data_IF_395689118809
#
_entry.id   IF_395689118809
#
_cell.length_a   1.000
_cell.length_b   1.000
_cell.length_c   1.000
_cell.angle_alpha   90.00
_cell.angle_beta   90.00
_cell.angle_gamma   90.00
#
_symmetry.space_group_name_H-M   'P 1'
#
loop_
_entity.id
_entity.type
_entity.pdbx_description
1 polymer ?
#
# COMPACT_ATOMS: atom_id res chain seq x y z
N UNK A 1 -22.49 14.51 5.00
CA UNK A 1 -20.77 13.79 5.02
C UNK A 1 -20.67 13.02 4.20
N UNK A 2 -19.97 13.85 2.75
CA UNK A 2 -19.72 12.72 1.65
C UNK A 2 -18.48 12.13 2.04
N UNK A 3 -18.36 10.74 2.30
CA UNK A 3 -17.21 9.86 1.70
C UNK A 3 -16.62 10.06 0.67
N UNK A 4 -15.47 10.15 1.56
CA UNK A 4 -14.13 10.83 0.13
C UNK A 4 -13.60 9.45 0.28
N UNK A 5 -13.76 8.77 -1.27
CA UNK A 5 -13.07 7.42 -0.97
C UNK A 5 -11.61 7.47 -2.35
N UNK A 6 -10.60 7.20 -1.68
CA UNK A 6 -9.48 7.07 -1.71
C UNK A 6 -9.17 6.02 -3.30
N UNK A 7 -8.59 6.12 -3.89
CA UNK A 7 -8.40 5.34 -5.10
C UNK A 7 -6.75 5.19 -5.30
N UNK A 8 -5.95 3.88 -5.63
CA UNK A 8 -4.83 4.07 -5.74
C UNK A 8 -4.51 3.43 -7.16
N UNK A 9 -3.63 4.06 -7.81
CA UNK A 9 -2.82 3.40 -9.18
C UNK A 9 -2.33 1.76 -9.20
N UNK A 10 -1.70 1.40 -10.05
CA UNK A 10 -0.82 0.02 -10.44
C UNK A 10 0.36 1.03 -9.34
N UNK A 11 1.17 1.88 -9.48
CA UNK A 11 1.99 2.54 -8.86
C UNK A 11 2.24 2.97 -7.79
N UNK A 12 0.92 3.03 -7.02
CA UNK A 12 0.42 3.66 -5.49
C UNK A 12 0.54 4.87 -6.06
N UNK A 13 0.27 5.60 -7.11
CA UNK A 13 -0.75 6.82 -7.51
C UNK A 13 -2.35 7.56 -6.75
N UNK A 14 -2.26 8.28 -5.54
CA UNK A 14 -3.14 8.63 -5.54
C UNK A 14 -3.95 9.60 -6.19
N UNK A 15 -5.33 8.79 -6.04
CA UNK A 15 -6.82 9.79 -6.62
C UNK A 15 -7.51 10.05 -5.92
N UNK A 16 -7.81 11.36 -5.46
CA UNK A 16 -9.34 12.00 -5.09
C UNK A 16 -10.32 11.89 -6.19
N UNK A 17 -11.54 10.62 -5.80
CA UNK A 17 -12.30 10.14 -6.68
C UNK A 17 -13.55 11.79 -6.83
N UNK A 18 -13.82 12.67 -7.81
CA UNK A 18 -14.53 13.49 -7.83
C UNK A 18 -16.09 12.86 -8.40
N UNK A 19 -15.86 11.54 -9.22
CA UNK A 19 -17.37 10.94 -9.74
C UNK A 19 -16.90 10.15 -10.16
N UNK A 20 -17.90 8.85 -9.87
CA UNK A 20 -17.63 7.53 -10.80
C UNK A 20 -18.61 7.73 -11.92
N UNK A 21 -18.57 7.58 -13.27
CA UNK A 21 -19.42 7.45 -14.72
C UNK A 21 -19.37 6.06 -14.68
N UNK A 22 -20.55 5.45 -14.91
CA UNK A 22 -20.99 4.09 -15.81
C UNK A 22 -20.67 4.19 -17.35
N UNK A 23 -20.62 3.16 -18.04
CA UNK A 23 -20.74 3.11 -19.29
C UNK A 23 -20.89 1.99 -19.72
N UNK A 24 -22.69 1.82 -20.50
CA UNK A 24 -23.43 1.06 -20.27
C UNK A 24 -22.68 -0.21 -21.00
N UNK A 25 -22.40 0.43 -22.82
CA UNK A 25 -21.58 -0.01 -23.41
C UNK A 25 -20.52 -0.84 -23.66
N UNK A 26 -19.81 -0.62 -22.70
CA UNK A 26 -18.52 -1.06 -22.27
C UNK A 26 -18.62 -2.00 -21.22
N UNK A 27 -19.92 -2.17 -20.18
CA UNK A 27 -19.60 -2.98 -18.72
C UNK A 27 -18.70 -2.40 -17.98
N UNK A 28 -18.52 -0.99 -18.10
CA UNK A 28 -17.05 -0.68 -17.48
C UNK A 28 -17.67 0.34 -16.28
N UNK A 29 -17.04 0.53 -15.04
CA UNK A 29 -16.77 2.32 -14.47
C UNK A 29 -15.57 2.97 -14.83
N UNK A 30 -15.52 4.30 -14.62
CA UNK A 30 -15.04 4.91 -14.46
C UNK A 30 -14.45 5.78 -13.67
N UNK A 31 -13.67 6.77 -13.08
CA UNK A 31 -13.44 7.58 -12.29
C UNK A 31 -12.93 8.81 -13.09
N UNK A 32 -13.39 10.01 -12.55
CA UNK A 32 -12.52 11.02 -12.88
C UNK A 32 -11.94 12.02 -11.76
N UNK A 33 -10.94 12.02 -11.58
CA UNK A 33 -10.30 12.74 -10.06
C UNK A 33 -9.62 14.58 -10.84
N UNK A 34 -9.14 14.85 -9.45
CA UNK A 34 -9.26 16.32 -9.86
C UNK A 34 -7.63 16.55 -10.73
N UNK A 35 -8.21 17.88 -11.33
CA UNK A 35 -7.14 18.44 -12.20
C UNK A 35 -6.93 18.08 -13.38
N UNK A 36 -7.77 17.12 -14.41
CA UNK A 36 -7.78 16.52 -15.59
C UNK A 36 -8.82 15.55 -15.62
N UNK A 37 -8.85 15.64 -17.10
CA UNK A 37 -10.52 15.13 -17.91
C UNK A 37 -10.31 13.98 -17.75
N UNK A 38 -8.86 13.09 -17.77
CA UNK A 38 -8.96 12.21 -17.77
C UNK A 38 -10.03 10.66 -17.13
N UNK A 39 -10.19 10.07 -17.70
CA UNK A 39 -11.09 8.96 -16.88
C UNK A 39 -10.31 7.62 -16.92
N UNK A 40 -9.93 7.49 -15.39
CA UNK A 40 -9.49 5.97 -15.33
C UNK A 40 -10.61 4.96 -15.15
N UNK A 41 -10.24 3.56 -15.57
CA UNK A 41 -10.93 2.34 -15.44
C UNK A 41 -11.05 1.90 -14.15
N UNK A 42 -12.11 1.80 -13.19
CA UNK A 42 -11.92 1.30 -11.66
C UNK A 42 -11.66 -0.03 -11.64
N UNK A 43 -11.53 -0.87 -12.61
CA UNK A 43 -10.64 -2.02 -12.57
C UNK A 43 -9.37 -2.07 -12.79
N UNK A 44 -8.92 -0.97 -12.54
CA UNK A 44 -7.21 -0.34 -12.79
C UNK A 44 -6.50 -0.40 -11.30
N UNK A 45 -7.57 0.21 -10.14
CA UNK A 45 -7.87 0.94 -9.08
C UNK A 45 -7.38 -0.16 -7.75
N UNK A 46 -6.96 0.42 -6.76
CA UNK A 46 -7.10 -0.35 -5.67
C UNK A 46 -7.32 0.52 -4.78
N UNK A 47 -8.21 -0.12 -3.13
CA UNK A 47 -8.72 0.41 -2.14
C UNK A 47 -7.58 1.03 -1.52
N UNK A 48 -6.64 0.42 -1.46
CA UNK A 48 -5.18 0.87 -1.00
C UNK A 48 -4.09 0.45 -2.19
N UNK A 49 -3.20 1.64 -1.74
CA UNK A 49 -1.93 1.71 -2.42
C UNK A 49 -1.01 0.30 -2.46
N UNK A 50 -0.96 -0.21 -3.82
CA UNK A 50 -0.35 -1.41 -3.73
C UNK A 50 0.99 -1.50 -3.19
N UNK A 51 1.67 -2.54 -3.10
CA UNK A 51 3.43 -1.87 -2.76
C UNK A 51 4.12 -1.79 -4.41
N UNK A 52 5.37 -1.31 -3.57
CA UNK A 52 6.10 -1.43 -4.60
C UNK A 52 7.46 -0.99 -4.13
N UNK A 53 8.12 -1.29 -4.98
CA UNK A 53 9.99 -1.94 -4.94
C UNK A 53 10.34 -0.34 -4.56
N UNK A 54 9.84 0.48 -4.70
CA UNK A 54 10.36 2.11 -3.94
C UNK A 54 9.82 2.21 -2.61
N UNK A 55 8.21 1.73 -2.42
CA UNK A 55 8.11 2.00 -1.07
C UNK A 55 8.88 0.66 -0.18
N UNK A 56 9.16 -0.48 -0.93
CA UNK A 56 10.36 -1.44 0.19
C UNK A 56 11.31 -1.10 0.63
N UNK A 57 11.98 -0.15 -0.32
CA UNK A 57 13.07 0.55 -0.12
C UNK A 57 12.83 1.61 0.80
N UNK A 58 12.60 2.50 0.98
CA UNK A 58 12.23 3.71 1.53
C UNK A 58 11.80 2.80 2.85
N UNK A 59 11.08 1.97 3.33
CA UNK A 59 10.93 1.23 4.89
C UNK A 59 12.55 0.49 5.14
N UNK A 60 12.73 -0.51 4.22
CA UNK A 60 14.26 -0.62 4.67
C UNK A 60 15.50 0.24 4.82
N UNK A 61 15.03 1.34 4.14
CA UNK A 61 16.17 2.84 4.04
C UNK A 61 15.60 3.38 5.66
N UNK A 62 14.24 3.10 6.11
CA UNK A 62 14.14 3.98 7.00
C UNK A 62 14.53 2.70 8.45
N UNK A 63 14.36 1.77 8.56
CA UNK A 63 14.69 0.55 9.40
C UNK A 63 16.10 1.11 9.32
N UNK A 64 17.10 0.93 8.46
CA UNK A 64 18.44 1.23 8.21
C UNK A 64 19.20 2.25 8.55
N UNK A 65 18.50 3.16 8.54
CA UNK A 65 18.95 4.59 9.32
C UNK A 65 18.91 4.80 10.69
N UNK A 66 18.06 3.42 11.61
CA UNK A 66 18.48 3.58 13.35
C UNK A 66 18.37 2.37 13.55
N UNK A 67 19.70 3.23 14.65
CA UNK A 67 20.53 1.88 15.27
C UNK A 67 19.40 0.63 16.15
N UNK A 68 19.12 1.57 16.89
CA UNK A 68 17.78 0.74 17.68
C UNK A 68 16.68 0.82 17.17
N UNK A 69 15.39 -0.55 17.31
CA UNK A 69 14.49 -0.90 16.96
C UNK A 69 14.05 -0.63 15.22
N UNK A 70 15.38 -0.81 14.39
CA UNK A 70 15.20 -0.91 13.50
C UNK A 70 13.79 -1.44 12.52
N UNK A 71 13.67 -2.66 13.39
CA UNK A 71 11.91 -2.96 12.26
C UNK A 71 11.28 -2.32 12.86
N UNK A 72 11.06 -1.50 14.05
CA UNK A 72 10.04 -0.92 14.04
C UNK A 72 9.53 0.75 13.04
N UNK A 73 11.28 0.94 12.92
CA UNK A 73 11.02 1.95 12.20
C UNK A 73 10.72 1.29 10.62
N UNK A 74 11.30 0.15 10.21
CA UNK A 74 10.81 0.02 9.10
C UNK A 74 9.31 -0.26 8.93
N UNK A 75 8.75 -0.42 9.96
CA UNK A 75 7.48 -1.24 10.21
C UNK A 75 6.40 0.39 10.22
N UNK A 76 7.24 2.05 10.41
CA UNK A 76 6.73 2.85 10.31
C UNK A 76 5.96 3.24 11.67
N UNK A 77 6.99 2.90 12.34
CA UNK A 77 6.24 2.65 14.27
C UNK A 77 7.06 3.12 14.92
N UNK A 78 6.43 4.38 15.78
CA UNK A 78 6.79 4.94 16.93
C UNK A 78 8.01 4.15 17.54
N UNK A 79 9.45 4.31 18.27
CA UNK A 79 9.58 3.76 19.59
C UNK A 79 8.93 3.59 20.52
N UNK A 80 8.74 1.77 20.69
CA UNK A 80 7.81 1.44 22.09
C UNK A 80 6.23 1.16 21.58
N UNK A 81 5.61 1.87 20.92
CA UNK A 81 4.16 1.65 20.51
C UNK A 81 3.57 -0.22 19.90
N UNK A 82 4.47 -0.68 20.75
CA UNK A 82 3.95 -2.38 20.34
C UNK A 82 2.43 -3.23 20.83
N UNK A 83 1.80 -2.34 21.56
CA UNK A 83 0.38 -2.73 22.23
C UNK A 83 -0.25 -3.34 21.16
N UNK A 84 -0.45 -3.02 20.03
CA UNK A 84 -1.18 -3.00 18.87
C UNK A 84 -0.38 -3.24 17.56
N UNK A 85 1.02 -3.86 17.64
CA UNK A 85 1.88 -4.15 17.10
C UNK A 85 1.82 -5.45 16.27
N UNK A 86 1.87 -5.66 15.15
CA UNK A 86 2.12 -7.20 14.38
C UNK A 86 3.09 -7.83 14.62
N UNK A 87 3.92 -7.23 15.24
CA UNK A 87 5.03 -7.72 16.17
C UNK A 87 5.19 -8.24 17.50
N UNK A 88 3.92 -8.05 18.17
CA UNK A 88 3.94 -7.92 19.40
C UNK A 88 4.05 -9.63 19.95
N UNK A 89 3.37 -10.63 19.12
CA UNK A 89 3.04 -11.90 19.36
C UNK A 89 3.99 -12.68 19.53
N UNK A 90 5.43 -11.96 19.28
CA UNK A 90 6.74 -12.41 18.59
C UNK A 90 7.72 -11.81 20.04
N UNK A 91 8.80 -12.83 20.14
CA UNK A 91 9.83 -12.55 20.77
C UNK A 91 11.20 -11.36 20.46
N UNK A 92 10.82 -10.94 19.38
CA UNK A 92 11.55 -9.78 18.90
C UNK A 92 11.10 -9.40 17.67
N UNK A 93 11.30 -8.13 17.02
CA UNK A 93 10.63 -7.51 15.96
C UNK A 93 11.64 -8.07 14.66
N UNK A 94 12.79 -8.69 14.67
CA UNK A 94 13.41 -9.34 13.38
C UNK A 94 12.56 -10.23 12.82
N UNK A 95 12.02 -10.83 13.30
CA UNK A 95 11.23 -12.31 12.82
C UNK A 95 10.10 -11.83 11.49
N UNK A 96 9.26 -11.09 12.40
CA UNK A 96 8.33 -10.63 11.47
C UNK A 96 8.28 -9.52 10.57
N UNK A 97 9.42 -8.90 11.01
CA UNK A 97 10.11 -7.80 9.76
C UNK A 97 10.56 -8.66 8.50
N UNK A 98 11.58 -9.85 8.93
CA UNK A 98 12.37 -10.83 8.14
C UNK A 98 10.60 -11.40 6.87
N UNK A 99 9.50 -11.90 7.55
CA UNK A 99 8.66 -12.42 6.70
C UNK A 99 8.13 -11.57 6.40
N UNK A 100 7.66 -10.37 6.92
CA UNK A 100 7.04 -9.09 5.66
C UNK A 100 7.75 -8.71 4.50
N UNK A 101 9.37 -8.50 4.47
CA UNK A 101 9.91 -8.19 3.40
C UNK A 101 10.20 -9.01 2.67
N UNK A 102 10.41 -10.63 2.99
CA UNK A 102 9.99 -11.62 2.22
C UNK A 102 8.78 -11.96 1.25
N UNK A 103 7.76 -12.02 1.98
CA UNK A 103 6.17 -11.86 1.70
C UNK A 103 6.15 -10.45 0.78
N UNK A 104 6.19 -9.28 0.87
CA UNK A 104 6.56 -8.31 0.13
C UNK A 104 7.50 -7.92 -1.31
N UNK A 105 8.17 -8.97 -1.22
CA UNK A 105 9.47 -8.99 -2.75
C UNK A 105 8.24 -10.67 -3.27
N UNK A 106 7.75 -11.47 -2.87
CA UNK A 106 6.73 -12.85 -3.25
C UNK A 106 6.05 -11.84 -4.64
N UNK A 107 5.29 -11.01 -3.31
CA UNK A 107 4.10 -10.07 -4.29
C UNK A 107 4.59 -9.08 -5.14
N UNK A 108 5.86 -8.65 -5.24
CA UNK A 108 6.09 -7.77 -5.95
C UNK A 108 6.73 -8.60 -7.05
N UNK A 109 7.26 -9.51 -7.00
CA UNK A 109 7.42 -11.10 -8.33
C UNK A 109 6.59 -11.32 -9.23
N UNK A 110 5.17 -11.02 -8.43
CA UNK A 110 3.78 -11.60 -8.67
C UNK A 110 3.66 -13.16 -8.55
N UNK A 111 4.32 -13.55 -7.83
CA UNK A 111 3.70 -14.71 -7.18
C UNK A 111 2.88 -14.68 -5.65
N UNK A 112 1.64 -14.38 -6.25
CA UNK A 112 0.45 -13.42 -5.03
C UNK A 112 -0.69 -13.19 -6.15
N UNK A 113 -0.49 -13.07 -6.95
CA UNK A 113 -1.61 -12.87 -7.71
C UNK A 113 -2.26 -14.12 -8.84
N UNK A 114 -2.24 -15.38 -8.34
CA UNK A 114 -2.18 -16.44 -8.60
C UNK A 114 -3.34 -17.40 -8.11
N UNK A 115 -4.84 -16.47 -7.94
CA UNK A 115 -6.20 -16.74 -7.29
C UNK A 115 -7.31 -16.63 -8.14
#
# INVERSE_FOLDING_TARGET
MEREIDLYGPRGEHYKVRFFARLPHMDSWLISYAFNNDLIAVSSLYLKAPDSWKKLLEDLDEGANHSEYSPCFYFRKDMCDCSSCEADRYSNCDQPAFKDIASRIRKLRGEGDAD
#
